data_IF_741919080625
#
_entry.id   IF_741919080625
#
_cell.length_a   1.000
_cell.length_b   1.000
_cell.length_c   1.000
_cell.angle_alpha   90.00
_cell.angle_beta   90.00
_cell.angle_gamma   90.00
#
_symmetry.space_group_name_H-M   'P 1'
#
loop_
_entity.id
_entity.type
_entity.pdbx_description
1 polymer ?
#
# COMPACT_ATOMS: atom_id res chain seq x y z
N UNK A 1 1.71 -45.40 5.91
CA UNK A 1 1.72 -44.60 4.16
C UNK A 1 0.74 -43.46 4.71
N UNK A 2 -0.46 -43.81 5.17
CA UNK A 2 -1.64 -43.05 5.45
C UNK A 2 -1.21 -41.57 6.36
N UNK A 3 -0.37 -42.05 7.23
CA UNK A 3 0.04 -40.84 7.92
C UNK A 3 0.95 -39.66 7.13
N UNK A 4 1.46 -40.06 6.11
CA UNK A 4 2.35 -39.09 5.38
C UNK A 4 0.68 -37.60 4.61
N UNK A 5 -0.34 -38.51 4.52
CA UNK A 5 -1.47 -37.56 4.01
C UNK A 5 -2.36 -37.29 4.74
N UNK A 6 -2.10 -37.86 6.32
CA UNK A 6 -2.94 -36.94 7.48
C UNK A 6 -2.04 -35.81 8.13
N UNK A 7 -0.68 -35.79 7.65
CA UNK A 7 0.37 -34.54 8.40
C UNK A 7 0.25 -33.36 7.10
N UNK A 8 0.14 -33.80 5.44
CA UNK A 8 0.30 -33.33 5.11
C UNK A 8 -1.67 -32.32 5.16
N UNK A 9 -2.19 -33.15 5.53
CA UNK A 9 -4.16 -32.30 5.87
C UNK A 9 -3.98 -31.67 6.95
N UNK A 10 -3.23 -31.75 8.00
CA UNK A 10 -3.21 -31.15 9.04
C UNK A 10 -2.54 -29.53 8.47
N UNK A 11 -1.38 -30.08 7.89
CA UNK A 11 -1.01 -28.50 7.46
C UNK A 11 -1.58 -27.92 6.69
N UNK A 12 -2.67 -28.33 5.46
CA UNK A 12 -3.11 -27.62 4.59
C UNK A 12 -4.53 -27.52 5.52
N UNK A 13 -5.02 -27.85 6.79
CA UNK A 13 -6.35 -27.05 7.64
C UNK A 13 -5.49 -25.92 8.42
N UNK A 14 -4.44 -25.50 8.93
CA UNK A 14 -3.36 -25.17 9.21
C UNK A 14 -3.58 -23.42 8.49
N UNK A 15 -2.66 -24.16 7.58
CA UNK A 15 -2.77 -23.25 7.07
C UNK A 15 -3.94 -22.50 5.91
N UNK A 16 -4.86 -22.97 5.87
CA UNK A 16 -6.23 -22.63 5.51
C UNK A 16 -7.08 -21.81 6.70
N UNK A 17 -7.17 -22.30 7.68
CA UNK A 17 -7.04 -21.44 8.95
C UNK A 17 -6.29 -20.11 9.07
N UNK A 18 -5.01 -20.37 9.48
CA UNK A 18 -4.30 -19.02 9.25
C UNK A 18 -4.92 -18.41 8.27
N UNK A 19 -5.41 -18.59 7.19
CA UNK A 19 -5.39 -17.77 5.48
C UNK A 19 -6.78 -17.52 5.57
N UNK A 20 -8.06 -18.09 6.40
CA UNK A 20 -9.07 -17.57 6.64
C UNK A 20 -9.49 -16.69 7.59
N UNK A 21 -9.12 -16.60 8.97
CA UNK A 21 -8.74 -16.40 10.30
C UNK A 21 -7.46 -15.78 10.86
N UNK A 22 -6.31 -15.34 10.09
CA UNK A 22 -4.87 -14.83 10.31
C UNK A 22 -5.25 -13.19 10.38
N UNK A 23 -4.09 -12.63 11.10
CA UNK A 23 -4.49 -11.22 10.62
C UNK A 23 -5.08 -10.65 9.69
N UNK A 24 -6.27 -9.89 9.36
CA UNK A 24 -6.80 -9.72 8.45
C UNK A 24 -6.08 -8.13 8.08
N UNK A 25 -4.99 -8.36 7.11
CA UNK A 25 -4.13 -7.62 6.40
C UNK A 25 -5.70 -6.47 6.20
N UNK A 26 -6.13 -5.50 6.77
CA UNK A 26 -6.66 -4.71 6.47
C UNK A 26 -6.78 -4.10 5.10
N UNK A 27 -7.46 -4.72 4.21
CA UNK A 27 -7.22 -4.17 2.67
C UNK A 27 -7.22 -5.48 2.02
N UNK A 28 -8.02 -6.38 1.44
CA UNK A 28 -8.19 -6.31 0.36
C UNK A 28 -10.08 -6.91 0.16
N UNK A 29 -11.35 -6.30 0.34
CA UNK A 29 -12.31 -6.52 -0.65
C UNK A 29 -12.08 -6.89 -2.10
N UNK A 30 -13.11 -7.21 -2.20
CA UNK A 30 -13.27 -7.62 -3.80
C UNK A 30 -12.95 -6.42 -4.81
N UNK A 31 -11.34 -6.92 -6.09
CA UNK A 31 -11.73 -6.59 -6.97
C UNK A 31 -10.63 -6.91 -7.90
N UNK A 32 -10.44 -6.78 -9.07
CA UNK A 32 -10.19 -7.95 -10.15
C UNK A 32 -8.46 -7.38 -10.49
N UNK A 33 -7.66 -8.31 -11.60
CA UNK A 33 -6.68 -7.52 -11.20
C UNK A 33 -5.94 -6.63 -12.52
N UNK A 34 -6.06 -5.15 -12.04
CA UNK A 34 -5.70 -4.12 -13.76
C UNK A 34 -5.17 -3.05 -12.39
N UNK A 35 -4.02 -2.65 -12.97
CA UNK A 35 -3.43 -1.60 -12.88
C UNK A 35 -4.47 -0.34 -11.95
N UNK A 36 -3.49 -0.19 -10.87
CA UNK A 36 -3.57 1.55 -10.75
C UNK A 36 -3.89 1.76 -9.13
N UNK A 37 -2.81 2.43 -8.67
CA UNK A 37 -2.68 3.27 -7.87
C UNK A 37 -2.55 2.24 -6.14
N UNK A 38 -1.63 1.62 -6.29
CA UNK A 38 -1.21 1.43 -4.55
C UNK A 38 -2.21 2.33 -4.08
N UNK A 39 -3.01 2.16 -3.18
CA UNK A 39 -3.68 2.92 -1.99
C UNK A 39 -2.46 2.77 -0.94
N UNK A 40 -2.18 3.72 -0.68
CA UNK A 40 -0.79 4.14 0.79
C UNK A 40 -1.44 3.14 1.86
N UNK A 41 -1.52 2.70 1.90
CA UNK A 41 -1.64 2.62 3.45
C UNK A 41 -0.80 3.69 3.93
N UNK A 42 -1.12 4.42 4.72
CA UNK A 42 -1.40 5.64 5.94
C UNK A 42 -0.84 4.91 7.14
N UNK A 43 0.53 4.18 6.74
CA UNK A 43 1.69 4.26 8.00
C UNK A 43 1.38 5.65 8.61
N UNK A 44 2.40 5.40 9.83
CA UNK A 44 3.02 7.08 10.13
C UNK A 44 3.02 7.75 9.18
N UNK A 45 2.99 8.83 8.88
CA UNK A 45 2.99 9.92 8.12
C UNK A 45 4.58 10.24 8.45
N UNK A 46 5.33 10.48 7.58
CA UNK A 46 6.24 10.79 8.01
C UNK A 46 6.72 12.29 8.09
N UNK A 47 7.11 13.33 9.01
CA UNK A 47 7.19 14.61 9.03
C UNK A 47 7.17 15.43 7.72
N UNK A 48 8.22 14.35 6.65
CA UNK A 48 8.04 15.04 5.20
C UNK A 48 6.95 14.54 3.84
N UNK A 49 5.94 13.77 4.58
CA UNK A 49 4.94 13.11 3.27
C UNK A 49 3.49 14.20 4.24
N UNK A 50 3.55 15.07 5.13
CA UNK A 50 2.46 15.43 5.79
C UNK A 50 1.84 16.50 4.39
N UNK A 51 0.90 16.76 4.20
CA UNK A 51 -0.25 17.08 3.44
C UNK A 51 -0.07 18.95 2.85
N UNK A 52 0.71 19.82 4.28
CA UNK A 52 1.46 20.82 4.05
C UNK A 52 2.54 20.86 3.83
N UNK A 53 3.98 20.28 4.16
CA UNK A 53 5.09 20.50 3.59
C UNK A 53 5.17 19.98 2.03
N UNK A 54 4.02 19.18 1.79
CA UNK A 54 3.74 18.82 -0.12
C UNK A 54 3.13 19.99 -0.54
N UNK A 55 2.13 20.66 0.00
CA UNK A 55 1.79 22.35 -0.24
C UNK A 55 2.57 23.24 -0.43
N UNK A 56 3.97 23.48 0.55
CA UNK A 56 4.64 24.36 0.61
C UNK A 56 5.75 24.23 -0.71
N UNK A 57 6.27 22.55 -1.29
CA UNK A 57 6.72 22.44 -2.17
C UNK A 57 6.18 22.89 -3.64
N UNK A 58 5.15 22.60 -3.53
CA UNK A 58 4.39 22.98 -4.78
C UNK A 58 4.16 24.60 -5.06
N UNK A 59 3.85 25.43 -4.14
CA UNK A 59 4.59 26.44 -4.27
C UNK A 59 5.56 26.87 -4.55
N UNK A 60 6.74 26.56 -3.57
CA UNK A 60 8.05 26.59 -4.10
C UNK A 60 8.63 26.80 -5.96
N UNK A 61 8.06 25.49 -5.73
CA UNK A 61 8.22 24.64 -7.52
C UNK A 61 8.03 25.43 -8.52
N UNK A 62 6.64 25.92 -7.96
CA UNK A 62 5.63 26.84 -9.42
C UNK A 62 6.00 28.44 -9.12
N UNK A 63 6.30 29.25 -8.08
CA UNK A 63 7.04 30.13 -7.87
C UNK A 63 7.98 30.13 -8.47
N UNK A 64 8.94 29.63 -8.53
CA UNK A 64 10.25 29.48 -9.11
C UNK A 64 10.06 29.28 -10.62
N UNK A 65 9.65 28.65 -11.50
CA UNK A 65 9.42 28.36 -12.99
C UNK A 65 8.44 29.41 -13.92
N UNK A 66 8.23 30.51 -12.77
CA UNK A 66 6.93 31.15 -13.29
C UNK A 66 7.20 32.65 -13.77
N UNK A 67 8.42 33.09 -13.20
CA UNK A 67 8.26 34.42 -13.22
C UNK A 67 9.81 34.74 -13.99
N UNK A 68 10.42 34.03 -14.46
CA UNK A 68 12.09 34.12 -15.66
C UNK A 68 11.92 33.84 -16.29
N UNK A 69 10.81 34.03 -17.06
CA UNK A 69 10.73 33.29 -18.33
C UNK A 69 10.22 34.34 -19.37
N UNK A 70 9.52 35.34 -19.09
CA UNK A 70 9.04 36.33 -19.96
C UNK A 70 9.47 37.51 -20.03
N UNK A 71 10.95 37.81 -19.78
CA UNK A 71 11.70 39.26 -20.24
C UNK A 71 13.45 38.38 -20.74
N UNK A 72 12.80 38.12 -22.16
CA UNK A 72 13.95 38.56 -23.42
C UNK A 72 13.03 38.91 -24.64
#
# INVERSE_FOLDING_TARGET
MTYLFAVLGLLAIGFLMWRAFGPQSDGTGDAPPAGGHRGRTRGPVGPDDDPDFLRDLDNKTRGTNGTDGDEL
#
